data_IF_598652069573
#
_entry.id   IF_598652069573
#
_cell.length_a   1.000
_cell.length_b   1.000
_cell.length_c   1.000
_cell.angle_alpha   90.00
_cell.angle_beta   90.00
_cell.angle_gamma   90.00
#
_symmetry.space_group_name_H-M   'P 1'
#
loop_
_entity.id
_entity.type
_entity.pdbx_description
1 polymer ?
#
# COMPACT_ATOMS: atom_id res chain seq x y z
N UNK A 1 25.47 -11.43 68.45
CA UNK A 1 27.08 -12.28 68.28
C UNK A 1 26.47 -12.76 66.82
N UNK A 2 28.18 -12.69 66.07
CA UNK A 2 27.79 -13.06 64.36
C UNK A 2 27.52 -15.04 64.46
N UNK A 3 27.00 -15.53 63.69
CA UNK A 3 27.18 -16.99 63.63
C UNK A 3 28.45 -16.86 62.27
N UNK A 4 29.52 -17.53 62.51
CA UNK A 4 30.45 -18.15 61.53
C UNK A 4 30.06 -18.46 60.36
N UNK A 5 30.93 -18.12 59.22
CA UNK A 5 30.63 -19.19 57.99
C UNK A 5 31.74 -19.59 57.37
N UNK A 6 31.94 -21.17 57.35
CA UNK A 6 32.90 -22.23 56.98
C UNK A 6 32.98 -21.83 55.48
N UNK A 7 34.16 -22.33 55.34
CA UNK A 7 35.07 -21.69 53.69
C UNK A 7 34.67 -23.30 53.07
N UNK A 8 34.15 -23.16 51.68
CA UNK A 8 34.07 -24.08 50.82
C UNK A 8 35.28 -24.35 49.89
N UNK A 9 35.74 -25.56 49.85
CA UNK A 9 36.69 -25.97 48.99
C UNK A 9 37.33 -25.61 47.45
N UNK A 10 38.91 -25.55 47.14
CA UNK A 10 38.95 -24.70 45.79
C UNK A 10 38.79 -25.90 45.15
N UNK A 11 39.05 -25.22 43.61
CA UNK A 11 39.17 -25.65 42.41
C UNK A 11 40.28 -26.24 42.03
N UNK A 12 40.21 -27.79 41.85
CA UNK A 12 41.40 -28.80 41.59
C UNK A 12 41.71 -28.23 39.98
N UNK A 13 43.00 -27.77 39.93
CA UNK A 13 43.44 -27.18 38.11
C UNK A 13 44.31 -28.58 38.00
N UNK A 14 43.83 -28.91 36.40
CA UNK A 14 44.58 -29.17 35.22
C UNK A 14 44.17 -29.49 34.17
N UNK A 15 43.96 -28.36 33.46
CA UNK A 15 43.81 -29.22 31.50
C UNK A 15 44.54 -28.61 30.99
N UNK A 16 45.08 -29.51 30.19
CA UNK A 16 46.33 -29.36 29.09
C UNK A 16 46.07 -28.22 27.90
N UNK A 17 46.69 -27.60 27.49
CA UNK A 17 46.29 -27.09 26.37
C UNK A 17 46.42 -27.62 25.09
N UNK A 18 44.98 -27.48 24.76
CA UNK A 18 44.44 -28.64 23.42
C UNK A 18 45.37 -27.39 22.50
N UNK A 19 46.34 -28.03 21.50
CA UNK A 19 46.94 -27.71 20.16
C UNK A 19 46.06 -26.85 19.37
N UNK A 20 45.78 -25.40 19.01
CA UNK A 20 45.06 -24.99 17.87
C UNK A 20 45.70 -25.21 16.70
N UNK A 21 45.60 -26.20 15.94
CA UNK A 21 45.99 -26.54 14.39
C UNK A 21 44.54 -25.39 13.70
N UNK A 22 45.26 -24.29 13.04
CA UNK A 22 44.72 -23.53 12.34
C UNK A 22 44.98 -24.24 11.08
N UNK A 23 43.90 -24.79 10.88
CA UNK A 23 43.71 -25.23 8.77
C UNK A 23 43.53 -23.66 8.44
N UNK A 24 44.80 -23.63 7.64
CA UNK A 24 44.86 -22.39 6.67
C UNK A 24 44.66 -23.24 5.20
N UNK A 25 43.16 -22.96 5.07
CA UNK A 25 42.31 -23.45 3.64
C UNK A 25 42.56 -22.19 2.73
N UNK A 26 42.98 -22.30 1.68
CA UNK A 26 43.51 -21.03 1.12
C UNK A 26 42.25 -19.90 0.47
N UNK A 27 42.08 -19.36 1.04
CA UNK A 27 41.51 -17.91 0.80
C UNK A 27 40.84 -18.19 -1.00
N UNK A 28 41.85 -18.52 -2.08
CA UNK A 28 41.15 -18.58 -3.59
C UNK A 28 39.94 -19.63 -3.45
N UNK A 29 39.34 -20.94 -3.08
CA UNK A 29 38.47 -21.31 -2.95
C UNK A 29 37.10 -20.44 -2.24
N UNK A 30 37.32 -20.19 -1.46
CA UNK A 30 35.78 -19.63 -0.84
C UNK A 30 35.25 -18.55 -1.33
N UNK A 31 36.41 -17.89 -2.13
CA UNK A 31 36.09 -15.93 -3.13
C UNK A 31 35.19 -17.29 -4.33
N UNK A 32 35.72 -18.45 -4.98
CA UNK A 32 34.95 -19.28 -6.20
C UNK A 32 33.57 -19.32 -6.11
N UNK A 33 33.49 -19.69 -4.71
CA UNK A 33 32.42 -20.71 -4.56
C UNK A 33 31.22 -19.47 -3.94
N UNK A 34 31.60 -18.21 -3.75
CA UNK A 34 30.79 -17.32 -3.22
C UNK A 34 30.04 -16.60 -4.29
N UNK A 35 31.30 -16.79 -5.73
CA UNK A 35 31.05 -15.93 -7.02
C UNK A 35 30.24 -17.41 -7.60
N UNK A 36 29.91 -18.54 -7.20
CA UNK A 36 29.02 -19.57 -8.23
C UNK A 36 27.79 -18.99 -7.49
N UNK A 37 27.79 -19.43 -6.36
CA UNK A 37 26.79 -18.82 -5.58
C UNK A 37 25.46 -17.40 -5.72
N UNK A 38 26.61 -16.73 -6.18
CA UNK A 38 26.08 -15.39 -6.70
C UNK A 38 25.14 -15.86 -7.79
N UNK A 39 25.33 -16.55 -8.78
CA UNK A 39 24.78 -16.85 -10.01
C UNK A 39 23.56 -18.22 -10.39
N UNK A 40 23.80 -18.70 -8.87
CA UNK A 40 22.43 -19.79 -9.01
C UNK A 40 21.47 -19.12 -7.82
N UNK A 41 21.51 -17.53 -7.33
CA UNK A 41 20.15 -16.87 -6.64
C UNK A 41 19.25 -16.75 -7.62
N UNK A 42 18.32 -17.80 -7.57
CA UNK A 42 17.17 -17.42 -8.56
C UNK A 42 16.28 -16.39 -7.72
N UNK A 43 16.68 -15.41 -7.84
CA UNK A 43 15.70 -14.07 -7.78
C UNK A 43 15.60 -13.83 -9.03
N UNK A 44 15.15 -14.33 -9.60
CA UNK A 44 14.20 -13.94 -10.83
C UNK A 44 13.46 -12.96 -10.43
N UNK A 45 14.09 -11.68 -10.77
CA UNK A 45 13.62 -10.51 -11.24
C UNK A 45 11.93 -10.63 -11.73
N UNK A 46 10.89 -10.96 -11.29
CA UNK A 46 9.48 -10.78 -12.05
C UNK A 46 9.81 -9.62 -13.24
N UNK A 47 9.43 -10.16 -14.34
CA UNK A 47 9.44 -9.22 -15.51
C UNK A 47 8.13 -8.63 -15.00
N UNK A 48 8.69 -6.73 -15.32
CA UNK A 48 7.83 -6.21 -14.84
C UNK A 48 6.66 -5.85 -15.79
N UNK A 49 5.61 -5.75 -14.90
CA UNK A 49 4.20 -5.76 -15.40
C UNK A 49 3.82 -3.81 -15.65
N UNK A 50 3.42 -4.23 -16.72
CA UNK A 50 2.95 -3.28 -17.72
C UNK A 50 1.61 -2.90 -17.91
N UNK A 51 0.80 -1.58 -17.12
CA UNK A 51 -0.40 -1.58 -17.93
C UNK A 51 -0.56 -0.46 -18.64
N UNK A 52 -0.91 -0.60 -19.94
CA UNK A 52 -0.86 0.35 -20.95
C UNK A 52 -1.86 1.51 -20.85
N UNK A 53 -1.43 2.98 -21.14
CA UNK A 53 -2.26 4.05 -21.40
C UNK A 53 -3.98 3.66 -21.74
N UNK A 54 -4.73 4.09 -21.16
CA UNK A 54 -6.21 3.78 -21.99
C UNK A 54 -7.21 5.56 -21.71
N UNK A 55 -6.98 6.22 -22.54
CA UNK A 55 -7.76 7.47 -22.58
C UNK A 55 -8.74 7.59 -23.75
N UNK A 56 -10.32 8.06 -22.96
CA UNK A 56 -10.47 8.00 -21.57
C UNK A 56 -10.60 6.91 -20.54
N UNK A 57 -9.75 7.01 -19.67
CA UNK A 57 -9.67 5.59 -18.33
C UNK A 57 -11.01 5.65 -18.16
N UNK A 58 -11.65 4.43 -17.68
CA UNK A 58 -12.71 4.00 -17.08
C UNK A 58 -12.32 3.94 -15.69
N UNK A 59 -13.04 4.64 -14.48
CA UNK A 59 -12.36 4.35 -13.26
C UNK A 59 -13.46 3.79 -12.77
N UNK A 60 -13.04 2.96 -11.82
CA UNK A 60 -14.66 2.48 -10.90
C UNK A 60 -13.85 2.79 -9.58
N UNK A 61 -14.55 3.50 -8.70
CA UNK A 61 -14.46 4.21 -7.29
C UNK A 61 -14.69 3.41 -6.35
N UNK A 62 -14.50 2.78 -5.44
CA UNK A 62 -14.46 2.05 -4.49
C UNK A 62 -14.53 2.89 -3.19
N UNK A 63 -15.47 2.82 -2.10
CA UNK A 63 -15.75 3.78 -0.93
C UNK A 63 -15.90 3.69 0.28
N UNK A 64 -15.79 3.69 1.30
CA UNK A 64 -16.77 3.33 2.29
C UNK A 64 -17.17 4.38 3.34
N UNK A 65 -17.51 5.91 2.71
CA UNK A 65 -17.31 7.11 3.90
C UNK A 65 -17.88 8.28 3.14
N UNK A 66 -17.19 8.99 3.28
CA UNK A 66 -17.43 10.72 2.92
C UNK A 66 -17.86 11.22 1.47
N UNK A 67 -16.48 10.12 0.80
CA UNK A 67 -16.69 10.52 -0.73
C UNK A 67 -16.29 11.92 -0.96
N UNK A 68 -15.38 12.33 -0.03
CA UNK A 68 -14.58 12.84 -0.33
C UNK A 68 -13.69 13.43 -1.64
N UNK A 69 -12.65 12.11 -2.05
CA UNK A 69 -11.86 11.59 -3.19
C UNK A 69 -12.63 11.57 -4.25
N UNK A 70 -14.09 10.88 -4.37
CA UNK A 70 -14.93 10.85 -5.32
C UNK A 70 -15.33 12.24 -6.17
N UNK A 71 -15.86 13.18 -5.17
CA UNK A 71 -16.24 14.40 -5.41
C UNK A 71 -15.48 14.96 -6.29
N UNK A 72 -13.86 15.19 -5.69
CA UNK A 72 -12.65 15.71 -6.00
C UNK A 72 -12.34 14.90 -7.62
N UNK A 73 -12.69 13.76 -7.84
CA UNK A 73 -12.74 13.28 -9.54
C UNK A 73 -13.39 13.45 -9.81
N UNK A 74 -14.84 13.96 -9.97
CA UNK A 74 -15.97 14.35 -10.49
C UNK A 74 -15.21 15.34 -10.80
N UNK A 75 -15.48 16.60 -9.77
CA UNK A 75 -15.32 18.11 -10.12
C UNK A 75 -13.88 18.11 -11.46
N UNK A 76 -12.95 17.16 -11.51
CA UNK A 76 -11.71 17.26 -12.29
C UNK A 76 -11.91 16.80 -13.62
N UNK A 77 -12.76 15.24 -13.39
CA UNK A 77 -12.99 14.90 -14.73
C UNK A 77 -14.28 15.67 -15.80
N UNK A 78 -13.61 16.93 -16.00
CA UNK A 78 -14.89 17.81 -16.78
C UNK A 78 -13.51 18.13 -18.02
N UNK A 79 -14.23 18.25 -19.34
CA UNK A 79 -13.46 18.45 -20.22
C UNK A 79 -12.62 17.55 -21.15
N UNK A 80 -11.38 17.82 -21.25
CA UNK A 80 -10.53 16.74 -21.72
C UNK A 80 -9.60 16.56 -20.78
N UNK A 81 -10.08 16.27 -19.65
CA UNK A 81 -9.49 15.00 -18.36
C UNK A 81 -9.20 13.89 -18.80
N UNK A 82 -8.66 12.70 -18.93
CA UNK A 82 -8.16 11.65 -19.27
C UNK A 82 -8.94 10.42 -18.99
N UNK A 83 -9.75 11.05 -17.87
CA UNK A 83 -10.30 9.75 -17.26
C UNK A 83 -11.75 10.08 -16.79
N UNK A 84 -12.64 8.59 -16.95
CA UNK A 84 -13.86 9.09 -16.35
C UNK A 84 -14.68 7.76 -15.77
N UNK A 85 -15.12 8.57 -14.21
CA UNK A 85 -15.69 7.43 -13.03
C UNK A 85 -16.55 6.75 -13.85
N UNK A 86 -16.63 5.49 -13.73
CA UNK A 86 -17.99 4.91 -14.62
C UNK A 86 -18.74 3.92 -13.31
N UNK A 87 -18.54 3.87 -12.48
CA UNK A 87 -19.26 3.02 -11.35
C UNK A 87 -18.45 3.28 -9.91
N UNK A 88 -19.27 3.44 -8.49
CA UNK A 88 -19.14 3.49 -7.46
C UNK A 88 -19.90 2.04 -7.02
N UNK A 89 -18.22 1.75 -5.92
CA UNK A 89 -18.37 0.41 -5.15
C UNK A 89 -18.64 0.85 -3.85
N UNK A 90 -19.82 0.12 -2.87
CA UNK A 90 -19.91 0.65 -1.63
C UNK A 90 -19.55 -0.74 -0.57
N UNK A 91 -19.08 -0.84 0.43
CA UNK A 91 -19.46 -2.28 1.05
C UNK A 91 -20.24 -1.25 1.99
N UNK A 92 -21.26 -0.53 2.59
CA UNK A 92 -22.07 -0.01 2.98
C UNK A 92 -22.97 1.47 2.79
N UNK A 93 -24.02 1.72 3.13
CA UNK A 93 -24.78 2.92 3.16
C UNK A 93 -23.43 4.17 3.69
N UNK A 94 -23.06 5.13 2.55
CA UNK A 94 -22.26 6.30 2.78
C UNK A 94 -22.64 7.38 1.95
N UNK A 95 -22.27 8.47 2.18
CA UNK A 95 -22.06 9.75 1.36
C UNK A 95 -21.65 9.77 -0.26
N UNK A 96 -20.80 8.78 -0.41
CA UNK A 96 -20.46 8.52 -1.64
C UNK A 96 -21.43 7.88 -3.09
N UNK A 97 -22.10 6.88 -1.98
CA UNK A 97 -23.17 6.58 -2.47
C UNK A 97 -24.78 7.71 -3.17
N UNK A 98 -24.40 8.55 -2.75
CA UNK A 98 -25.07 9.81 -2.42
C UNK A 98 -24.84 10.63 -4.25
N UNK A 99 -23.73 11.37 -3.66
CA UNK A 99 -22.34 11.67 -4.53
C UNK A 99 -22.58 10.93 -6.25
N UNK A 100 -22.71 9.72 -6.17
CA UNK A 100 -22.83 9.07 -7.58
C UNK A 100 -24.24 8.93 -7.69
N UNK A 101 -24.66 9.08 -7.10
CA UNK A 101 -26.77 8.94 -7.72
C UNK A 101 -27.21 10.36 -8.18
N UNK A 102 -26.47 11.69 -7.09
CA UNK A 102 -26.41 13.17 -7.65
C UNK A 102 -25.76 13.35 -9.14
N UNK A 103 -24.83 12.84 -9.79
CA UNK A 103 -23.92 12.28 -10.87
C UNK A 103 -24.24 12.05 -11.60
N UNK A 104 -25.67 11.09 -11.54
CA UNK A 104 -26.18 10.11 -12.62
C UNK A 104 -24.93 8.88 -12.85
N UNK A 105 -24.15 8.29 -11.87
CA UNK A 105 -23.35 7.45 -11.85
C UNK A 105 -23.76 6.50 -11.42
N UNK A 106 -23.67 5.11 -12.18
CA UNK A 106 -23.94 3.93 -11.71
C UNK A 106 -23.54 3.62 -10.19
N UNK A 107 -23.92 2.67 -8.99
CA UNK A 107 -23.83 2.56 -7.94
C UNK A 107 -23.81 1.04 -7.67
N UNK A 108 -23.04 0.34 -6.71
CA UNK A 108 -23.48 -0.66 -6.22
C UNK A 108 -23.19 -1.40 -4.94
N UNK A 109 -23.53 -1.82 -4.10
CA UNK A 109 -23.36 -1.92 -2.35
C UNK A 109 -23.15 -3.53 -2.19
N UNK A 110 -22.20 -3.75 -1.75
CA UNK A 110 -21.36 -5.28 -1.58
C UNK A 110 -21.11 -5.22 -0.46
N UNK A 111 -21.96 -5.97 0.75
CA UNK A 111 -21.40 -5.57 2.26
C UNK A 111 -20.88 -7.40 2.26
N UNK A 112 -19.59 -7.30 3.00
CA UNK A 112 -19.24 -8.58 3.75
C UNK A 112 -20.26 -9.09 4.28
N UNK A 113 -21.09 -8.55 5.15
CA UNK A 113 -21.74 -9.37 5.92
C UNK A 113 -23.24 -10.00 5.04
N UNK A 114 -23.44 -9.91 4.16
CA UNK A 114 -24.18 -10.42 3.47
C UNK A 114 -23.94 -11.37 2.37
N UNK A 115 -22.53 -12.07 2.89
CA UNK A 115 -21.67 -13.39 1.95
C UNK A 115 -21.79 -14.32 2.71
N UNK A 116 -21.29 -15.32 2.58
CA UNK A 116 -21.42 -16.44 3.40
C UNK A 116 -19.85 -16.79 4.22
N UNK A 117 -18.83 -15.56 3.74
CA UNK A 117 -17.45 -15.55 3.87
C UNK A 117 -16.59 -14.50 3.16
N UNK A 118 -15.52 -14.36 3.30
CA UNK A 118 -14.58 -13.06 2.69
C UNK A 118 -14.40 -13.59 1.42
N UNK A 119 -13.94 -14.94 1.21
CA UNK A 119 -13.99 -15.66 -0.27
C UNK A 119 -15.12 -15.23 -1.22
N UNK A 120 -16.25 -15.48 -0.53
CA UNK A 120 -17.47 -15.12 -1.30
C UNK A 120 -17.76 -14.12 -1.83
N UNK A 121 -17.60 -13.39 -1.10
CA UNK A 121 -17.40 -11.39 -0.84
C UNK A 121 -16.36 -10.64 -1.95
N UNK A 122 -15.36 -11.63 -2.03
CA UNK A 122 -14.30 -10.98 -2.58
C UNK A 122 -14.59 -11.13 -4.11
N UNK A 123 -15.29 -12.72 -4.48
CA UNK A 123 -15.25 -12.98 -5.55
C UNK A 123 -16.59 -11.94 -6.15
N UNK A 124 -17.66 -12.29 -5.27
CA UNK A 124 -18.58 -11.03 -5.54
C UNK A 124 -18.74 -9.62 -6.08
N UNK A 125 -17.59 -8.62 -5.51
CA UNK A 125 -16.76 -7.68 -5.75
C UNK A 125 -16.16 -7.71 -6.82
N UNK A 126 -15.50 -8.66 -7.29
CA UNK A 126 -14.48 -8.81 -8.45
C UNK A 126 -15.42 -9.07 -9.75
N UNK A 127 -16.53 -9.46 -9.77
CA UNK A 127 -17.66 -9.81 -10.69
C UNK A 127 -18.55 -8.54 -11.08
N UNK A 128 -18.85 -7.89 -9.95
CA UNK A 128 -19.46 -6.64 -10.02
C UNK A 128 -18.86 -5.41 -10.81
N UNK A 129 -17.86 -5.17 -10.11
CA UNK A 129 -16.83 -4.65 -10.58
C UNK A 129 -16.37 -4.52 -11.65
N UNK A 130 -16.08 -6.07 -12.38
CA UNK A 130 -16.05 -6.53 -14.03
C UNK A 130 -16.70 -5.91 -14.72
N UNK A 131 -18.41 -6.18 -14.55
CA UNK A 131 -19.04 -5.34 -15.11
C UNK A 131 -18.83 -3.87 -16.17
N UNK A 132 -18.65 -3.15 -14.99
CA UNK A 132 -18.11 -1.83 -15.72
C UNK A 132 -17.02 -1.76 -16.32
N UNK A 133 -16.20 -2.87 -17.02
CA UNK A 133 -14.81 -3.16 -17.30
C UNK A 133 -14.02 -1.14 -17.06
N UNK A 134 -13.51 -1.73 -16.14
CA UNK A 134 -12.93 -0.17 -15.75
C UNK A 134 -11.32 -1.03 -15.73
N UNK A 135 -10.78 0.50 -16.49
CA UNK A 135 -8.97 0.14 -16.92
C UNK A 135 -8.24 0.32 -15.36
N UNK A 136 -9.02 1.63 -14.83
CA UNK A 136 -8.68 1.81 -13.48
C UNK A 136 -9.51 1.84 -12.40
N UNK A 137 -9.62 1.04 -10.91
CA UNK A 137 -9.74 1.04 -10.04
C UNK A 137 -9.06 2.01 -8.50
N UNK A 138 -10.10 2.54 -8.19
CA UNK A 138 -9.55 3.63 -6.80
C UNK A 138 -10.75 3.45 -5.80
N UNK A 139 -9.31 3.00 -5.09
CA UNK A 139 -9.98 3.06 -3.54
C UNK A 139 -9.68 4.32 -3.02
N UNK A 140 -11.11 4.59 -2.40
CA UNK A 140 -10.84 6.06 -2.34
C UNK A 140 -11.63 5.92 -0.91
N UNK A 141 -10.52 5.70 0.43
CA UNK A 141 -11.37 5.46 1.45
C UNK A 141 -11.86 4.01 2.02
N UNK A 142 -11.66 3.09 0.97
CA UNK A 142 -12.37 1.89 1.23
C UNK A 142 -11.99 0.72 2.35
N UNK A 143 -12.77 0.51 3.40
CA UNK A 143 -12.31 -0.12 4.51
C UNK A 143 -12.21 -1.58 4.59
N UNK A 144 -12.56 -2.15 3.50
CA UNK A 144 -11.66 -3.18 3.34
C UNK A 144 -10.63 -3.75 2.61
N UNK A 145 -9.66 -4.71 2.71
CA UNK A 145 -9.01 -5.49 2.15
C UNK A 145 -9.62 -6.04 0.70
N UNK A 146 -9.07 -5.93 -0.33
CA UNK A 146 -9.44 -6.14 -1.47
C UNK A 146 -8.53 -7.81 -1.19
N UNK A 147 -9.41 -8.67 -1.67
CA UNK A 147 -8.81 -10.22 -1.64
C UNK A 147 -8.10 -10.90 -3.08
N UNK A 148 -7.43 -11.73 -2.64
CA UNK A 148 -6.86 -12.33 -4.05
C UNK A 148 -7.62 -12.66 -5.50
N UNK A 149 -8.40 -12.98 -5.15
CA UNK A 149 -9.18 -12.93 -6.91
C UNK A 149 -9.40 -11.37 -7.32
N UNK A 150 -9.81 -10.43 -6.35
CA UNK A 150 -9.68 -9.21 -6.74
C UNK A 150 -8.69 -8.43 -7.50
N UNK A 151 -7.40 -8.89 -6.77
CA UNK A 151 -5.93 -8.47 -7.65
C UNK A 151 -5.81 -9.26 -8.45
N UNK A 152 -5.87 -10.72 -8.66
CA UNK A 152 -5.93 -11.06 -9.44
C UNK A 152 -6.04 -11.08 -10.82
N UNK A 153 -7.70 -10.31 -10.79
CA UNK A 153 -8.42 -9.38 -11.75
C UNK A 153 -8.37 -8.39 -12.35
N UNK A 154 -7.16 -7.63 -11.83
CA UNK A 154 -7.28 -6.16 -12.12
C UNK A 154 -5.31 -6.55 -11.57
N UNK A 155 -4.80 -7.10 -12.51
CA UNK A 155 -3.20 -6.61 -11.82
C UNK A 155 -2.78 -5.33 -12.27
N UNK A 156 -2.08 -4.68 -10.98
CA UNK A 156 -1.68 -3.32 -11.42
C UNK A 156 -2.61 -2.14 -11.37
N UNK A 157 -3.82 -2.58 -11.67
CA UNK A 157 -5.14 -1.65 -11.94
C UNK A 157 -6.01 -0.46 -10.74
N UNK A 158 -5.74 -1.30 -9.69
CA UNK A 158 -6.36 -0.85 -8.74
C UNK A 158 -5.08 0.10 -7.67
N UNK A 159 -5.36 1.44 -7.70
CA UNK A 159 -4.66 2.55 -6.49
C UNK A 159 -5.55 3.05 -5.54
N UNK A 160 -4.67 3.35 -4.54
CA UNK A 160 -5.05 3.74 -3.08
C UNK A 160 -3.96 4.86 -2.57
N UNK A 161 -5.03 5.32 -1.83
CA UNK A 161 -4.13 6.88 -0.96
C UNK A 161 -4.58 6.29 0.36
N UNK A 162 -3.41 6.93 1.07
CA UNK A 162 -3.01 6.85 2.07
C UNK A 162 -2.22 8.06 3.03
N UNK A 163 -2.92 8.51 4.22
CA UNK A 163 -2.39 9.40 4.61
C UNK A 163 -1.27 9.81 5.09
N UNK A 164 -0.33 9.05 4.71
CA UNK A 164 1.18 9.20 5.39
C UNK A 164 2.40 9.17 4.25
N UNK A 165 3.89 9.24 4.36
CA UNK A 165 4.46 9.05 3.41
C UNK A 165 4.97 7.24 3.87
N UNK A 166 4.36 6.81 3.12
CA UNK A 166 4.69 5.30 3.31
C UNK A 166 6.22 4.92 2.79
N UNK A 167 6.90 4.15 3.63
CA UNK A 167 6.75 2.80 4.78
C UNK A 167 6.47 3.70 6.22
N UNK A 168 6.14 4.88 5.95
CA UNK A 168 5.87 5.15 7.63
C UNK A 168 4.94 5.38 8.00
N UNK A 169 3.97 5.05 9.04
CA UNK A 169 2.54 4.49 9.47
C UNK A 169 1.96 4.19 8.52
N UNK A 170 1.78 2.75 8.03
CA UNK A 170 0.56 1.72 7.45
C UNK A 170 -0.44 1.60 8.03
N UNK A 171 -1.38 1.03 7.73
CA UNK A 171 -2.74 1.08 8.76
C UNK A 171 -3.70 2.33 8.53
N UNK A 172 -4.81 2.13 9.34
CA UNK A 172 -5.66 2.84 9.23
C UNK A 172 -5.55 4.03 10.63
N UNK A 173 -4.50 3.89 11.31
CA UNK A 173 -4.39 5.27 12.27
C UNK A 173 -3.25 6.05 12.05
N UNK A 174 -2.60 6.55 10.52
CA UNK A 174 -1.87 6.44 10.23
C UNK A 174 -1.39 8.23 10.95
N UNK A 175 -2.66 8.61 10.46
CA UNK A 175 -2.48 10.61 11.08
C UNK A 175 -2.00 10.75 12.67
N UNK A 176 -3.22 9.75 13.44
CA UNK A 176 -3.10 9.93 15.06
C UNK A 176 -1.39 9.65 15.38
N UNK A 177 -0.65 8.06 14.53
CA UNK A 177 0.31 7.58 14.63
C UNK A 177 1.50 8.40 14.66
N UNK A 178 1.24 9.83 13.83
CA UNK A 178 2.55 10.78 12.90
C UNK A 178 2.27 11.69 14.12
N UNK A 179 0.88 11.94 15.06
CA UNK A 179 1.31 13.17 15.71
C UNK A 179 1.60 12.44 17.36
N UNK A 180 1.32 10.98 17.34
CA UNK A 180 1.68 10.47 18.69
C UNK A 180 3.52 10.19 18.47
N UNK A 181 3.96 9.64 17.21
CA UNK A 181 5.43 9.68 17.51
C UNK A 181 5.96 10.88 17.28
N UNK A 182 5.34 12.25 16.90
CA UNK A 182 6.42 13.46 16.91
C UNK A 182 6.60 14.18 15.90
N UNK A 183 6.09 13.36 14.77
CA UNK A 183 7.24 13.92 13.43
C UNK A 183 6.91 15.17 13.17
N UNK A 184 7.80 15.23 12.45
CA UNK A 184 7.83 17.25 11.86
C UNK A 184 6.92 17.73 10.57
N UNK A 185 7.20 16.22 9.53
CA UNK A 185 6.69 16.30 8.30
C UNK A 185 5.79 14.44 8.34
N UNK A 186 4.45 14.68 7.92
CA UNK A 186 3.96 13.50 6.99
C UNK A 186 3.57 13.63 5.69
N UNK A 187 2.64 13.41 5.02
CA UNK A 187 2.20 13.44 4.19
C UNK A 187 1.25 12.25 3.22
N UNK A 188 1.06 12.51 2.20
CA UNK A 188 0.05 11.43 1.70
C UNK A 188 0.88 10.63 0.34
N UNK A 189 0.66 9.30 0.35
CA UNK A 189 1.01 8.61 -1.12
C UNK A 189 -0.25 8.15 -1.51
N UNK A 190 -0.26 8.02 -2.99
CA UNK A 190 -0.44 7.50 -3.74
C UNK A 190 0.15 6.25 -4.36
N UNK A 191 -0.43 4.67 -4.47
CA UNK A 191 0.21 3.41 -4.79
C UNK A 191 -0.61 2.34 -5.22
N UNK A 192 0.10 1.56 -6.29
CA UNK A 192 -0.72 0.30 -6.83
C UNK A 192 -1.05 -0.83 -5.17
N UNK A 193 -1.95 -1.34 -4.92
CA UNK A 193 -2.36 -2.23 -4.10
C UNK A 193 -1.77 -3.68 -4.55
N UNK A 194 -1.48 -3.84 -3.22
CA UNK A 194 -1.02 -5.90 -3.51
C UNK A 194 -1.53 -5.77 -2.48
N UNK A 195 -1.13 -7.66 -2.20
CA UNK A 195 -1.85 -8.61 -1.03
C UNK A 195 -1.23 -7.74 0.69
N UNK A 196 -0.38 -7.03 0.59
CA UNK A 196 -0.32 -6.75 2.07
C UNK A 196 -0.83 -5.18 2.19
N UNK A 197 -1.16 -4.94 3.28
CA UNK A 197 -1.83 -3.35 3.84
C UNK A 197 -0.63 -2.29 3.87
N UNK A 198 -0.94 -1.36 2.26
CA UNK A 198 -0.37 -0.28 2.77
C UNK A 198 1.54 -0.27 2.03
N UNK A 199 1.27 -2.09 1.25
CA UNK A 199 2.67 -2.58 0.56
C UNK A 199 3.10 -2.27 -0.87
N UNK A 200 1.97 -1.99 -1.37
CA UNK A 200 2.45 -1.88 -2.88
C UNK A 200 3.17 -0.85 -3.14
N UNK A 201 3.49 -1.04 -4.59
CA UNK A 201 4.70 0.13 -5.34
C UNK A 201 4.17 2.02 -5.27
N UNK A 202 4.98 2.89 -5.07
CA UNK A 202 4.69 3.95 -4.72
C UNK A 202 4.58 4.39 -6.05
N UNK A 203 3.16 5.57 -6.69
CA UNK A 203 3.16 6.22 -7.56
C UNK A 203 3.90 7.26 -7.75
N UNK A 204 3.42 8.07 -6.50
CA UNK A 204 3.40 9.37 -5.71
C UNK A 204 3.17 9.87 -4.29
N UNK A 205 4.25 10.84 -4.16
CA UNK A 205 4.10 11.04 -2.38
C UNK A 205 3.82 13.33 -2.64
N UNK A 206 3.44 12.91 -1.28
CA UNK A 206 3.36 14.64 -1.23
C UNK A 206 3.49 14.75 0.29
N UNK A 207 4.36 15.74 0.58
CA UNK A 207 4.97 15.76 2.07
C UNK A 207 3.77 16.75 2.88
N UNK A 208 3.52 17.06 3.82
CA UNK A 208 2.49 17.75 4.44
C UNK A 208 3.60 18.09 5.99
N UNK A 209 3.92 19.67 6.37
CA UNK A 209 4.25 20.00 7.74
C UNK A 209 3.18 19.63 8.53
N UNK A 210 4.05 19.29 9.75
CA UNK A 210 3.26 18.74 10.98
C UNK A 210 2.84 20.12 11.81
N UNK A 211 2.29 21.08 12.45
CA UNK A 211 2.10 22.09 13.19
C UNK A 211 2.12 21.72 14.67
N UNK A 212 2.65 22.45 15.32
CA UNK A 212 2.82 21.74 17.15
C UNK A 212 1.05 22.06 17.69
N UNK A 213 0.56 22.77 16.77
CA UNK A 213 -0.99 23.10 17.30
C UNK A 213 -1.82 22.24 16.72
N UNK A 214 -1.21 21.26 15.61
CA UNK A 214 -2.22 20.44 14.91
C UNK A 214 -3.16 19.24 16.54
N UNK A 215 -4.00 19.02 15.78
CA UNK A 215 -4.97 17.61 16.41
C UNK A 215 -4.98 16.28 15.28
N UNK A 216 -5.68 15.52 15.33
CA UNK A 216 -5.54 14.25 14.33
C UNK A 216 -6.57 14.96 13.18
N UNK A 217 -7.87 15.79 13.39
CA UNK A 217 -8.65 16.60 12.58
C UNK A 217 -8.10 17.32 11.72
N UNK A 218 -7.23 18.29 12.08
CA UNK A 218 -6.55 19.63 11.28
C UNK A 218 -5.58 19.00 10.62
N UNK A 219 -4.85 18.10 10.92
CA UNK A 219 -4.06 17.43 10.36
C UNK A 219 -4.23 16.63 9.19
N UNK A 220 -5.40 15.78 9.41
CA UNK A 220 -6.27 15.02 8.79
C UNK A 220 -6.65 15.65 7.44
N UNK A 221 -7.42 17.29 7.46
CA UNK A 221 -8.34 17.71 6.74
C UNK A 221 -6.46 18.64 6.01
N UNK A 222 -5.91 18.76 5.92
CA UNK A 222 -4.06 19.09 5.65
C UNK A 222 -4.15 18.08 4.60
N UNK A 223 -4.22 17.33 5.34
CA UNK A 223 -3.52 15.88 3.98
C UNK A 223 -4.66 15.71 3.42
N UNK A 224 -5.74 15.80 3.28
CA UNK A 224 -6.61 15.61 2.21
C UNK A 224 -6.52 16.32 1.26
N UNK A 225 -6.79 17.62 1.63
CA UNK A 225 -6.57 18.52 0.56
C UNK A 225 -5.43 18.50 -0.49
N UNK A 226 -4.55 17.83 -0.26
CA UNK A 226 -2.99 17.10 -0.80
C UNK A 226 -3.61 16.25 -1.70
N UNK A 227 -3.87 15.12 -1.03
CA UNK A 227 -4.51 13.76 -1.52
C UNK A 227 -5.26 13.89 -2.17
N UNK A 228 -6.73 15.14 -2.21
CA UNK A 228 -7.41 15.17 -3.58
C UNK A 228 -6.62 15.48 -4.73
N UNK A 229 -5.49 16.53 -4.60
CA UNK A 229 -4.55 17.00 -5.78
C UNK A 229 -3.98 15.40 -6.66
N UNK A 230 -3.10 15.10 -5.37
CA UNK A 230 -1.95 14.42 -5.94
C UNK A 230 -2.77 12.97 -6.36
N UNK A 231 -4.12 12.44 -6.34
CA UNK A 231 -4.86 11.46 -7.04
C UNK A 231 -5.53 11.66 -8.21
N UNK A 232 -5.98 13.02 -8.30
CA UNK A 232 -6.29 13.63 -9.53
C UNK A 232 -5.09 14.02 -10.75
N UNK A 233 -4.23 14.49 -10.26
CA UNK A 233 -2.80 13.91 -11.00
C UNK A 233 -2.35 12.56 -11.70
N UNK A 234 -2.10 11.69 -10.17
CA UNK A 234 -1.86 10.58 -10.92
C UNK A 234 -2.45 9.78 -11.91
N UNK A 235 -4.09 9.80 -11.54
CA UNK A 235 -5.14 9.11 -12.33
C UNK A 235 -4.90 9.80 -13.87
N UNK A 236 -4.63 11.02 -13.87
CA UNK A 236 -4.43 11.39 -15.15
C UNK A 236 -2.88 10.97 -15.95
N UNK A 237 -2.08 11.05 -15.43
CA UNK A 237 -1.16 9.96 -15.64
C UNK A 237 -1.00 8.69 -16.13
N UNK A 238 -1.40 7.93 -15.42
CA UNK A 238 -1.69 6.32 -15.42
C UNK A 238 -2.94 6.21 -16.73
N UNK A 239 -3.81 7.16 -17.43
CA UNK A 239 -4.85 7.28 -17.94
C UNK A 239 -4.00 7.42 -19.62
N UNK A 240 -2.85 8.60 -19.54
CA UNK A 240 -2.12 8.95 -20.41
C UNK A 240 -0.88 8.33 -21.07
N UNK A 241 -0.16 7.94 -19.69
CA UNK A 241 1.31 7.28 -20.26
C UNK A 241 1.14 5.94 -19.69
N UNK A 242 0.32 5.19 -18.69
CA UNK A 242 0.57 4.04 -18.45
C UNK A 242 1.75 4.48 -17.00
N UNK A 243 1.51 2.79 -16.54
CA UNK A 243 2.38 2.51 -15.56
C UNK A 243 3.21 0.98 -15.90
N UNK A 244 4.38 1.16 -15.77
CA UNK A 244 5.48 -0.03 -15.19
C UNK A 244 5.82 -0.17 -14.00
N UNK A 245 5.96 -1.80 -13.73
CA UNK A 245 6.52 -1.87 -12.05
C UNK A 245 7.09 -2.92 -11.95
N UNK A 246 8.06 -3.06 -10.95
CA UNK A 246 9.18 -4.24 -10.82
C UNK A 246 9.09 -4.45 -9.22
N UNK A 247 8.80 -4.95 -8.81
CA UNK A 247 8.60 -5.29 -6.91
C UNK A 247 7.89 -4.18 -6.75
N UNK A 248 8.40 -3.54 -5.85
CA UNK A 248 8.33 -2.07 -5.27
C UNK A 248 8.59 -0.57 -5.89
N UNK A 249 8.84 -1.22 -7.06
CA UNK A 249 9.02 0.21 -7.56
C UNK A 249 8.33 0.40 -8.70
N UNK A 250 7.72 1.24 -8.95
CA UNK A 250 6.78 1.48 -9.71
C UNK A 250 6.99 3.20 -10.93
N UNK A 251 6.95 3.09 -12.15
CA UNK A 251 7.24 4.25 -13.09
C UNK A 251 6.18 4.79 -14.25
N UNK A 252 5.26 5.92 -13.49
CA UNK A 252 4.39 6.41 -14.65
C UNK A 252 5.16 6.16 -15.90
N UNK A 253 4.64 6.22 -17.42
CA UNK A 253 5.31 5.67 -18.72
C UNK A 253 5.46 7.07 -19.35
#
# INVERSE_FOLDING_TARGET
MPTAISPGPAPNSRRSPATLQLLTAPLGECVQDLQSRRQSSVYAVPEPIRVPPSAPARVVVLASGTGSLLQSLLDAAVGDYPARVVAVGVDRECRAEQIAADAGIASYRLRLADHPDRVAWDAAITEETARYHPDLIVSAGFMKMLGPEFLTRFPGRVVNTHPALLPSFPGAHAVSDALAYGVKVTGCTVHLVDAGMDTGPILAQQAVEVQMSDDEETLHERIKAVERRLLVDVLAALATRGVNWNGRKAALG
#
